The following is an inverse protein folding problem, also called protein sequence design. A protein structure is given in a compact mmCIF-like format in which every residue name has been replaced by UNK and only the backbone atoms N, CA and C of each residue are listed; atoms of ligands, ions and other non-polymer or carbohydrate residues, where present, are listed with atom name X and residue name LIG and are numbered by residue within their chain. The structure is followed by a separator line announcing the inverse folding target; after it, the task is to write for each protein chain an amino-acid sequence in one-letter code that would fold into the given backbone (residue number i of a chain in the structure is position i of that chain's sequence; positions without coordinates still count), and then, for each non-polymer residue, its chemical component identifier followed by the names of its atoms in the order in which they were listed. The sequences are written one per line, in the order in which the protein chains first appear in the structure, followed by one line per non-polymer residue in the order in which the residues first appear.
data_IF_263905250807
#
_entry.id   IF_263905250807
#
_cell.length_a   1.000
_cell.length_b   1.000
_cell.length_c   1.000
_cell.angle_alpha   90.00
_cell.angle_beta   90.00
_cell.angle_gamma   90.00
#
_symmetry.space_group_name_H-M   'P 1'
#
loop_
_entity.id
_entity.type
_entity.pdbx_description
1 polymer ?
#
# COMPACT_ATOMS: atom_id res chain seq x y z
N UNK A 1 12.38 -3.79 -14.22
CA UNK A 1 11.72 -4.85 -13.45
C UNK A 1 10.59 -4.16 -12.55
N UNK A 2 10.26 -3.02 -12.55
CA UNK A 2 9.13 -2.10 -11.83
C UNK A 2 9.61 -1.72 -10.33
N UNK A 3 10.40 -1.67 -9.75
CA UNK A 3 11.11 -1.45 -8.39
C UNK A 3 11.88 0.43 -8.38
N UNK A 4 11.49 1.20 -8.09
CA UNK A 4 12.40 2.08 -7.58
C UNK A 4 12.98 2.59 -6.57
N UNK A 5 13.93 2.54 -5.98
CA UNK A 5 14.55 2.94 -4.50
C UNK A 5 15.15 4.40 -4.77
N UNK A 6 15.13 5.17 -3.51
CA UNK A 6 16.27 6.11 -3.07
C UNK A 6 16.44 6.54 -1.85
N UNK A 7 17.82 6.71 -1.90
CA UNK A 7 18.40 7.14 -0.45
C UNK A 7 19.27 8.42 -0.32
N UNK A 8 18.98 9.17 0.51
CA UNK A 8 19.62 10.53 0.87
C UNK A 8 20.99 10.19 1.15
N UNK A 9 21.66 8.96 1.22
CA UNK A 9 23.49 8.79 1.36
C UNK A 9 23.02 6.66 1.15
N UNK A 10 24.49 6.43 0.98
CA UNK A 10 24.72 4.99 0.80
C UNK A 10 25.71 4.37 2.42
N UNK A 11 25.04 5.79 3.25
CA UNK A 11 25.90 4.96 4.51
C UNK A 11 24.90 4.41 5.64
N UNK A 12 25.15 2.72 6.19
CA UNK A 12 24.16 2.30 6.50
C UNK A 12 24.13 2.54 7.89
N UNK A 13 24.86 3.37 8.71
CA UNK A 13 24.95 3.63 10.23
C UNK A 13 24.60 5.20 10.28
N UNK A 14 23.23 4.86 10.76
CA UNK A 14 21.85 6.43 11.16
C UNK A 14 21.78 7.37 9.81
N UNK A 15 20.91 8.27 10.14
CA UNK A 15 20.97 9.01 9.46
C UNK A 15 20.51 9.17 7.81
N UNK A 16 20.18 7.89 7.34
CA UNK A 16 19.63 7.58 5.99
C UNK A 16 18.46 7.26 6.55
N UNK A 17 18.06 8.46 5.47
CA UNK A 17 16.22 8.25 5.04
C UNK A 17 16.38 7.41 4.09
N UNK A 18 15.02 6.65 3.71
CA UNK A 18 14.67 6.21 2.12
C UNK A 18 13.67 5.85 2.20
N UNK A 19 13.24 5.45 0.80
CA UNK A 19 12.58 5.54 0.27
C UNK A 19 11.78 4.44 -0.97
N UNK A 20 10.82 3.28 -1.06
CA UNK A 20 10.84 2.40 -2.22
C UNK A 20 9.53 2.31 -2.62
N UNK A 21 9.51 2.07 -4.26
CA UNK A 21 8.60 2.30 -4.91
C UNK A 21 8.17 0.68 -6.08
N UNK A 22 7.22 0.47 -5.95
CA UNK A 22 6.42 -0.64 -6.97
C UNK A 22 5.97 -0.38 -7.64
N UNK A 23 5.77 -0.28 -8.97
CA UNK A 23 4.60 -0.62 -9.92
C UNK A 23 5.50 -1.54 -11.49
N UNK A 24 4.51 -2.48 -11.06
CA UNK A 24 5.35 -3.78 -12.37
C UNK A 24 4.62 -4.57 -12.90
N UNK A 25 5.04 -4.73 -14.16
CA UNK A 25 4.72 -5.26 -15.53
C UNK A 25 4.43 -6.60 -15.12
N UNK A 26 4.35 -7.09 -14.16
CA UNK A 26 4.72 -8.77 -14.11
C UNK A 26 3.45 -8.87 -12.76
N UNK A 27 2.73 -8.26 -12.97
CA UNK A 27 1.31 -8.15 -11.79
C UNK A 27 2.21 -8.46 -10.30
N UNK A 28 1.04 -9.86 -9.96
CA UNK A 28 1.17 -10.12 -8.07
C UNK A 28 1.49 -11.51 -8.79
N UNK A 29 2.42 -12.22 -9.49
CA UNK A 29 2.16 -13.57 -9.33
C UNK A 29 3.22 -14.16 -8.24
N UNK A 30 3.30 -15.48 -8.13
CA UNK A 30 3.77 -15.90 -7.11
C UNK A 30 4.36 -15.24 -5.69
N UNK A 31 5.24 -15.02 -5.76
CA UNK A 31 5.60 -14.24 -4.15
C UNK A 31 4.97 -13.09 -4.23
N UNK A 32 4.85 -11.86 -5.61
CA UNK A 32 4.77 -10.70 -5.46
C UNK A 32 2.79 -10.33 -5.21
N UNK A 33 2.92 -8.90 -4.25
CA UNK A 33 1.70 -8.99 -3.66
C UNK A 33 0.88 -7.89 -5.11
N UNK A 34 -0.40 -8.21 -4.25
CA UNK A 34 -1.01 -7.02 -5.10
C UNK A 34 -1.39 -5.17 -4.78
N UNK A 35 0.17 -4.88 -5.02
CA UNK A 35 0.71 -3.35 -4.68
C UNK A 35 1.15 -2.38 -5.66
N UNK A 36 0.56 -2.21 -6.57
CA UNK A 36 1.11 -1.60 -8.02
C UNK A 36 1.10 -0.18 -6.86
N UNK A 37 2.06 0.91 -7.37
CA UNK A 37 1.86 1.93 -6.97
C UNK A 37 2.10 1.90 -5.40
N UNK A 38 2.55 0.92 -4.73
CA UNK A 38 2.72 1.03 -3.64
C UNK A 38 3.94 1.75 -3.38
N UNK A 39 4.20 2.59 -1.99
CA UNK A 39 5.87 3.15 -1.53
C UNK A 39 5.69 2.21 0.26
N UNK A 40 6.66 2.53 0.27
CA UNK A 40 7.66 2.24 1.84
C UNK A 40 8.97 3.58 2.01
N UNK A 41 8.94 3.41 3.38
CA UNK A 41 9.74 4.26 4.02
C UNK A 41 10.43 4.21 5.28
N UNK A 42 11.51 4.23 5.11
CA UNK A 42 12.55 3.80 5.97
C UNK A 42 13.79 4.81 6.77
N UNK A 43 13.90 4.99 8.13
CA UNK A 43 15.03 5.83 8.50
C UNK A 43 16.14 4.72 9.42
N UNK A 44 17.12 4.96 9.18
CA UNK A 44 18.39 4.64 9.66
C UNK A 44 17.85 3.07 9.89
N UNK A 45 17.47 2.24 8.47
CA UNK A 45 17.37 1.22 8.30
C UNK A 45 15.64 0.56 8.87
N UNK A 46 15.02 1.39 9.63
CA UNK A 46 14.02 1.00 10.48
C UNK A 46 13.00 1.54 9.43
N UNK A 47 11.69 0.61 9.42
CA UNK A 47 10.47 1.00 8.38
C UNK A 47 9.49 1.66 8.93
N UNK A 48 9.26 3.02 8.69
CA UNK A 48 7.98 4.36 9.03
C UNK A 48 6.84 3.77 8.57
N UNK A 49 6.27 3.89 7.15
CA UNK A 49 5.88 3.64 6.79
C UNK A 49 5.31 2.88 5.85
N UNK A 50 5.23 1.43 6.37
CA UNK A 50 5.64 -0.14 5.64
C UNK A 50 4.83 -0.91 5.42
N UNK A 51 4.50 -1.50 4.26
CA UNK A 51 3.48 -2.22 4.16
C UNK A 51 3.30 -3.47 5.60
N UNK A 52 1.63 -3.87 5.87
CA UNK A 52 1.36 -4.65 6.56
C UNK A 52 0.89 -6.23 5.95
N UNK A 53 0.45 -6.98 7.27
CA UNK A 53 -0.09 -8.43 7.22
C UNK A 53 1.57 -9.29 7.27
N UNK A 54 1.29 -10.55 7.51
CA UNK A 54 2.21 -11.32 8.01
C UNK A 54 2.49 -12.42 6.51
N UNK A 55 3.56 -12.83 6.12
CA UNK A 55 3.94 -13.79 5.46
C UNK A 55 4.25 -15.22 6.04
N UNK A 56 3.21 -15.79 6.65
CA UNK A 56 3.22 -17.37 7.58
C UNK A 56 3.27 -18.65 6.13
N UNK A 57 2.40 -18.62 5.06
CA UNK A 57 2.60 -19.63 4.03
C UNK A 57 2.07 -18.96 2.77
N UNK A 58 2.33 -19.42 2.06
CA UNK A 58 2.30 -19.60 0.34
C UNK A 58 0.61 -18.85 0.17
N UNK A 59 -0.39 -19.63 1.05
CA UNK A 59 -1.62 -19.73 0.23
C UNK A 59 -2.50 -19.90 1.65
N UNK A 60 -2.29 -19.57 2.89
CA UNK A 60 -2.70 -19.77 4.52
C UNK A 60 -3.87 -17.93 4.10
N UNK A 61 -4.98 -18.35 4.92
CA UNK A 61 -5.93 -17.10 4.45
C UNK A 61 -5.50 -15.87 4.75
N UNK A 62 -4.31 -15.29 5.91
CA UNK A 62 -3.75 -14.05 6.34
C UNK A 62 -2.93 -13.72 5.18
N UNK A 63 -2.32 -14.92 4.19
CA UNK A 63 -1.77 -14.38 3.40
C UNK A 63 -2.28 -13.67 2.26
N UNK A 64 -3.56 -14.31 2.05
CA UNK A 64 -4.35 -14.24 1.01
C UNK A 64 -4.98 -13.13 0.76
N UNK A 65 -5.76 -13.11 2.45
CA UNK A 65 -6.90 -11.58 2.24
C UNK A 65 -6.21 -10.85 3.01
N UNK A 66 -4.68 -10.56 3.16
CA UNK A 66 -4.35 -9.76 3.95
C UNK A 66 -2.93 -8.92 3.37
N UNK A 67 -1.42 -10.24 3.71
CA UNK A 67 -0.50 -9.70 3.12
C UNK A 67 -0.58 -9.17 1.87
N UNK A 68 -1.21 -10.38 0.71
CA UNK A 68 -1.00 -10.01 -0.73
C UNK A 68 -2.14 -8.89 -1.04
N UNK A 69 -3.06 -8.57 -0.50
CA UNK A 69 -4.01 -7.86 -0.55
C UNK A 69 -3.57 -6.61 -0.81
N UNK A 70 -4.14 -5.19 -1.73
CA UNK A 70 -3.63 -3.97 -1.90
C UNK A 70 -4.24 -3.41 -0.36
N UNK A 71 -4.98 -4.25 0.37
CA UNK A 71 -5.34 -3.14 1.48
C UNK A 71 -4.07 -3.27 3.03
N UNK A 72 -3.11 -4.08 2.62
CA UNK A 72 -2.13 -4.17 3.25
C UNK A 72 -1.07 -3.38 2.51
N UNK A 73 -1.20 -2.56 1.79
CA UNK A 73 0.10 -1.51 1.30
C UNK A 73 -0.26 0.24 1.22
N UNK A 74 0.44 0.93 1.09
CA UNK A 74 0.65 2.02 1.15
C UNK A 74 0.29 2.87 -0.30
N UNK A 75 -0.84 2.62 -1.01
CA UNK A 75 -1.66 3.10 -1.87
C UNK A 75 -3.18 2.91 -2.05
N UNK A 76 -3.72 2.53 -3.25
CA UNK A 76 -5.59 3.30 -3.21
C UNK A 76 -6.12 2.04 -3.05
N UNK A 77 -7.18 1.89 -2.65
CA UNK A 77 -8.62 1.41 -2.94
C UNK A 77 -9.45 2.31 -3.49
N UNK A 78 -10.30 1.44 -4.83
CA UNK A 78 -11.45 1.97 -4.89
C UNK A 78 -13.04 1.30 -4.31
N UNK A 79 -14.01 2.02 -3.59
CA UNK A 79 -14.84 1.43 -3.15
C UNK A 79 -14.60 0.37 -2.09
N UNK A 80 -13.35 0.17 -1.98
CA UNK A 80 -12.77 -0.66 -0.35
C UNK A 80 -12.32 -1.66 -1.81
N UNK A 81 -11.89 -1.75 -2.89
CA UNK A 81 -11.72 -2.95 -3.50
C UNK A 81 -10.09 -2.60 -3.91
N UNK A 82 -9.88 -3.58 -4.29
CA UNK A 82 -7.90 -3.79 -4.56
C UNK A 82 -7.45 -4.02 -5.82
N UNK A 83 -6.18 -4.09 -6.42
CA UNK A 83 -5.77 -4.88 -7.45
C UNK A 83 -6.14 -6.23 -7.07
N UNK A 84 -6.19 -6.23 -8.58
CA UNK A 84 -6.27 -8.10 -9.47
C UNK A 84 -4.98 -8.93 -8.63
N UNK A 85 -5.48 -10.20 -8.01
CA UNK A 85 -4.35 -11.26 -8.02
C UNK A 85 -4.25 -11.93 -9.04
N UNK A 86 -2.89 -12.20 -9.52
CA UNK A 86 -2.54 -12.35 -11.29
C UNK A 86 -1.31 -11.40 -11.83
N UNK A 87 -1.19 -11.82 -13.30
CA UNK A 87 -0.40 -11.11 -13.98
C UNK A 87 -1.12 -10.19 -14.58
N UNK A 88 -2.34 -10.45 -14.89
CA UNK A 88 -3.50 -9.24 -14.91
C UNK A 88 -3.66 -7.80 -13.97
N UNK A 89 -2.83 -8.07 -13.02
CA UNK A 89 -2.82 -7.17 -12.09
C UNK A 89 -1.59 -6.04 -12.51
N UNK A 90 -1.14 -5.57 -13.52
CA UNK A 90 -0.29 -5.25 -13.74
C UNK A 90 0.00 -3.75 -13.50
N UNK A 91 0.96 -2.94 -13.34
CA UNK A 91 1.34 -1.54 -13.79
C UNK A 91 3.26 -1.17 -13.97
N UNK A 92 3.82 -0.12 -14.83
CA UNK A 92 4.72 0.00 -14.71
C UNK A 92 5.46 1.41 -14.59
N UNK A 93 6.41 1.52 -14.72
CA UNK A 93 7.48 3.21 -14.38
C UNK A 93 7.82 3.67 -15.76
N UNK A 94 6.58 4.47 -16.13
CA UNK A 94 6.66 5.04 -17.80
C UNK A 94 7.89 6.28 -17.81
N UNK A 95 8.00 6.26 -16.65
CA UNK A 95 9.29 7.67 -16.27
C UNK A 95 9.95 7.45 -15.37
N UNK A 96 11.48 7.80 -15.50
CA UNK A 96 12.00 8.05 -14.53
C UNK A 96 13.53 8.69 -14.78
N UNK A 97 13.66 9.49 -13.54
CA UNK A 97 14.62 10.65 -13.94
C UNK A 97 15.69 10.27 -12.29
N UNK A 98 16.89 10.68 -12.02
CA UNK A 98 17.41 10.48 -11.29
C UNK A 98 18.96 11.55 -11.17
N UNK A 99 18.86 12.43 -10.16
CA UNK A 99 20.39 13.14 -9.76
C UNK A 99 20.81 13.13 -8.98
N UNK A 100 21.72 14.05 -8.12
CA UNK A 100 22.23 14.31 -6.87
C UNK A 100 20.61 15.06 -5.91
N UNK A 101 20.25 16.27 -7.34
CA UNK A 101 19.47 16.89 -6.43
C UNK A 101 18.10 16.56 -6.26
N UNK A 102 17.51 16.01 -7.47
CA UNK A 102 16.17 15.22 -7.58
C UNK A 102 16.18 14.16 -8.57
N UNK A 103 15.15 13.42 -7.38
CA UNK A 103 15.02 12.21 -7.90
C UNK A 103 13.09 12.49 -8.51
N UNK A 104 12.93 11.30 -9.66
CA UNK A 104 11.44 11.52 -10.07
C UNK A 104 11.29 9.98 -10.39
N UNK A 105 10.24 9.38 -10.02
CA UNK A 105 9.47 8.05 -10.60
C UNK A 105 7.93 8.85 -11.02
N UNK A 106 7.29 7.98 -11.96
CA UNK A 106 6.06 8.30 -12.33
C UNK A 106 5.74 6.35 -12.46
N UNK A 107 4.67 5.79 -11.66
CA UNK A 107 3.82 5.03 -11.68
C UNK A 107 2.51 4.73 -12.37
N UNK A 108 2.25 3.77 -13.08
CA UNK A 108 1.08 3.66 -13.56
C UNK A 108 0.31 2.59 -13.34
N UNK A 109 -0.33 2.28 -12.66
CA UNK A 109 -1.54 0.80 -12.15
C UNK A 109 -2.46 1.11 -12.71
N UNK A 110 -2.82 1.76 -13.84
CA UNK A 110 -4.43 1.75 -14.36
C UNK A 110 -5.30 0.48 -14.80
N UNK A 111 -4.43 0.03 -14.89
CA UNK A 111 -4.52 -1.89 -15.26
C UNK A 111 -4.33 -2.55 -14.21
N UNK A 112 -4.27 -2.06 -12.91
CA UNK A 112 -4.14 -3.31 -11.57
C UNK A 112 -5.39 -3.51 -11.42
N UNK A 113 -6.32 -2.97 -11.18
CA UNK A 113 -7.66 -3.01 -10.61
C UNK A 113 -8.75 -4.32 -11.31
N UNK A 114 -9.58 -4.67 -10.32
CA UNK A 114 -10.48 -5.11 -10.67
C UNK A 114 -10.55 -6.79 -10.28
N UNK A 115 -11.91 -7.50 -10.70
CA UNK A 115 -11.51 -9.24 -10.58
C UNK A 115 -10.48 -10.00 -10.54
N UNK A 116 -10.08 -10.72 -9.71
CA UNK A 116 -9.41 -11.74 -9.87
C UNK A 116 -9.78 -13.05 -11.01
N UNK A 117 -9.34 -13.15 -12.07
CA UNK A 117 -9.36 -13.71 -13.20
C UNK A 117 -8.28 -14.63 -13.49
N UNK A 118 -7.31 -14.35 -13.12
CA UNK A 118 -6.16 -15.87 -12.96
C UNK A 118 -6.52 -17.39 -12.54
N UNK A 119 -6.60 -18.64 -13.52
CA UNK A 119 -6.81 -19.64 -13.44
C UNK A 119 -6.03 -20.48 -11.91
N UNK A 120 -4.87 -19.51 -12.23
CA UNK A 120 -3.78 -20.24 -11.09
C UNK A 120 -4.82 -20.02 -9.60
N UNK A 121 -5.10 -18.53 -9.40
CA UNK A 121 -5.26 -17.76 -7.86
C UNK A 121 -6.41 -18.51 -7.49
N UNK A 122 -7.43 -18.69 -8.77
CA UNK A 122 -8.96 -18.97 -8.57
C UNK A 122 -9.07 -20.15 -8.09
N UNK A 123 -8.06 -21.59 -8.27
CA UNK A 123 -7.94 -22.61 -8.12
C UNK A 123 -7.41 -22.62 -6.24
N UNK A 124 -6.33 -21.71 -6.21
CA UNK A 124 -5.81 -21.60 -4.61
C UNK A 124 -6.83 -21.10 -3.86
N UNK A 125 -7.50 -20.30 -4.09
CA UNK A 125 -8.54 -19.82 -3.57
C UNK A 125 -9.28 -20.70 -2.78
N UNK A 126 -10.09 -21.31 -3.81
CA UNK A 126 -10.93 -22.64 -3.35
C UNK A 126 -10.09 -23.65 -2.74
N UNK A 127 -8.91 -24.04 -2.76
CA UNK A 127 -8.29 -24.82 -2.12
C UNK A 127 -8.09 -24.05 -0.22
N UNK A 128 -7.49 -23.12 -0.23
CA UNK A 128 -7.72 -22.49 0.91
C UNK A 128 -9.10 -21.70 1.64
N UNK A 129 -10.02 -21.64 0.88
CA UNK A 129 -11.45 -21.68 1.67
C UNK A 129 -11.27 -20.25 1.47
N UNK A 130 -10.66 -19.16 0.47
CA UNK A 130 -10.43 -18.08 0.35
C UNK A 130 -11.57 -17.83 -1.01
N UNK A 131 -12.51 -16.68 -1.08
CA UNK A 131 -13.30 -16.55 -2.44
C UNK A 131 -12.73 -14.56 -2.63
N UNK A 132 -12.62 -14.70 -3.66
CA UNK A 132 -12.35 -13.47 -4.32
C UNK A 132 -13.35 -12.60 -4.67
N UNK A 133 -14.01 -11.76 -3.78
CA UNK A 133 -15.40 -11.59 -3.92
C UNK A 133 -15.53 -9.49 -3.21
N UNK A 134 -16.58 -9.25 -3.27
CA UNK A 134 -16.79 -8.09 -3.22
C UNK A 134 -16.48 -7.59 -1.26
N UNK A 135 -17.20 -8.45 -0.61
CA UNK A 135 -16.32 -8.46 0.77
C UNK A 135 -15.32 -8.99 0.84
N UNK A 136 -14.36 -9.57 0.61
CA UNK A 136 -13.19 -9.80 0.52
C UNK A 136 -12.28 -8.75 -0.24
N UNK A 137 -12.36 -7.54 -0.63
CA UNK A 137 -12.24 -6.18 -1.45
C UNK A 137 -11.68 -6.81 -2.88
N UNK A 138 -12.43 -7.66 -3.81
CA UNK A 138 -12.15 -7.46 -5.33
C UNK A 138 -13.85 -7.41 -5.95
N UNK A 139 -13.89 -6.54 -6.80
CA UNK A 139 -15.12 -6.71 -7.60
C UNK A 139 -14.23 -5.89 -9.19
N UNK A 140 -15.50 -5.73 -10.07
CA UNK A 140 -15.26 -5.21 -11.25
C UNK A 140 -13.83 -3.78 -11.40
N UNK A 141 -13.46 -3.44 -12.22
CA UNK A 141 -12.69 -2.35 -12.54
C UNK A 141 -13.10 -1.48 -12.66
N UNK A 142 -13.33 -0.17 -11.95
CA UNK A 142 -14.15 0.94 -12.12
C UNK A 142 -13.08 1.97 -12.53
N UNK A 143 -11.53 1.71 -12.88
CA UNK A 143 -10.41 2.53 -12.37
C UNK A 143 -9.85 2.62 -14.38
N UNK A 144 -9.92 4.18 -14.17
CA UNK A 144 -9.49 4.37 -15.62
C UNK A 144 -8.06 4.74 -15.73
N UNK A 145 -7.64 4.96 -14.64
CA UNK A 145 -6.28 5.74 -14.38
C UNK A 145 -6.28 6.25 -12.99
N UNK A 146 -5.00 5.23 -12.59
CA UNK A 146 -4.29 5.19 -11.28
C UNK A 146 -2.71 5.88 -11.71
N UNK A 147 -2.31 6.97 -11.20
CA UNK A 147 -0.67 7.52 -11.42
C UNK A 147 -0.58 8.11 -11.01
N UNK A 148 0.66 7.57 -10.00
CA UNK A 148 1.44 8.20 -8.88
C UNK A 148 2.71 8.64 -9.24
N UNK A 149 2.78 10.30 -9.13
CA UNK A 149 3.93 10.81 -9.30
C UNK A 149 5.06 10.73 -8.11
N UNK A 150 5.84 10.47 -7.84
CA UNK A 150 6.60 10.83 -6.75
C UNK A 150 8.23 11.40 -7.02
N UNK A 151 8.09 12.92 -6.29
CA UNK A 151 9.70 13.68 -6.45
C UNK A 151 9.91 13.71 -4.91
N UNK A 152 11.55 13.32 -5.43
CA UNK A 152 12.13 12.88 -4.12
C UNK A 152 13.53 14.48 -4.15
N UNK A 153 13.42 14.99 -2.97
CA UNK A 153 14.56 16.25 -3.22
C UNK A 153 15.48 16.02 -2.60
N UNK A 154 16.11 15.74 -3.57
CA UNK A 154 17.89 14.97 -3.25
C UNK A 154 18.14 14.21 -1.40
N UNK A 155 19.01 14.98 -1.13
CA UNK A 155 19.69 14.59 0.24
C UNK A 155 18.58 14.91 1.67
N UNK A 156 17.86 15.60 1.25
CA UNK A 156 16.62 16.28 2.06
C UNK A 156 16.43 15.09 2.68
N UNK A 157 15.41 14.12 2.60
CA UNK A 157 14.67 12.90 3.06
C UNK A 157 13.29 13.79 2.99
N UNK A 158 13.00 14.83 1.91
CA UNK A 158 12.15 15.36 2.05
C UNK A 158 11.06 13.94 0.18
N UNK A 159 9.88 13.77 -0.26
CA UNK A 159 9.11 13.40 -1.01
C UNK A 159 7.70 14.18 -0.90
N UNK A 160 7.79 14.65 -2.33
CA UNK A 160 6.41 14.47 -2.85
C UNK A 160 5.62 13.68 -3.68
N UNK A 161 4.64 12.95 -3.19
CA UNK A 161 3.45 12.01 -3.98
C UNK A 161 2.65 12.74 -4.35
N UNK A 162 1.77 12.83 -5.74
CA UNK A 162 0.72 13.09 -6.02
C UNK A 162 0.16 12.12 -6.74
N UNK A 163 -0.64 11.92 -6.92
CA UNK A 163 -1.77 10.52 -7.22
C UNK A 163 -2.88 11.26 -8.21
N UNK A 164 -2.82 10.96 -9.59
CA UNK A 164 -4.29 11.08 -10.35
C UNK A 164 -4.87 9.97 -10.51
N UNK A 165 -6.14 10.25 -10.30
CA UNK A 165 -6.90 9.27 -9.85
C UNK A 165 -8.40 9.42 -10.92
N UNK A 166 -8.77 8.97 -12.00
CA UNK A 166 -9.89 9.17 -12.87
C UNK A 166 -11.01 7.57 -12.72
N UNK A 167 -12.06 7.46 -12.11
CA UNK A 167 -13.06 6.43 -12.79
C UNK A 167 -14.09 6.20 -13.65
N UNK A 168 -14.52 5.38 -14.36
CA UNK A 168 -15.54 5.43 -15.25
C UNK A 168 -16.80 5.69 -14.24
N UNK A 169 -16.83 5.93 -12.90
CA UNK A 169 -18.24 6.93 -12.83
C UNK A 169 -17.57 6.82 -11.14
N UNK A 170 -18.42 7.79 -9.95
CA UNK A 170 -18.00 8.15 -9.12
C UNK A 170 -17.83 7.68 -7.97
N UNK A 171 -16.67 7.23 -7.75
CA UNK A 171 -16.47 6.21 -6.39
C UNK A 171 -15.39 6.94 -5.27
N UNK A 172 -15.56 5.97 -4.25
CA UNK A 172 -14.46 6.51 -3.32
C UNK A 172 -13.53 5.70 -3.19
N UNK A 173 -12.40 6.98 -3.15
CA UNK A 173 -11.07 6.91 -3.03
C UNK A 173 -10.44 6.68 -2.05
N UNK A 174 -9.86 5.28 -1.54
CA UNK A 174 -9.27 5.57 -0.01
C UNK A 174 -7.34 5.18 -0.61
N UNK A 175 -7.43 6.06 0.20
CA UNK A 175 -5.88 6.65 0.48
C UNK A 175 -5.13 5.42 2.00
N UNK A 176 -4.23 4.78 1.86
CA UNK A 176 -3.98 3.78 2.93
C UNK A 176 -2.41 4.35 3.36
N UNK A 177 -2.34 4.39 4.75
CA UNK A 177 -1.13 3.84 5.36
C UNK A 177 -0.73 2.96 6.29
N UNK A 178 0.24 2.40 6.51
CA UNK A 178 0.60 1.35 7.38
C UNK A 178 1.75 1.98 8.03
N UNK A 179 1.87 0.99 9.38
CA UNK A 179 3.54 0.47 10.17
C UNK A 179 3.29 -0.43 11.20
N UNK A 180 4.09 -1.12 11.19
CA UNK A 180 4.24 -2.57 11.89
C UNK A 180 4.56 -2.48 13.11
N UNK A 181 4.93 -1.56 13.72
CA UNK A 181 5.86 -1.72 15.10
C UNK A 181 4.96 -0.63 16.17
N UNK A 182 4.51 0.65 16.03
CA UNK A 182 4.14 1.49 16.91
C UNK A 182 2.52 1.84 15.82
N UNK A 183 1.95 2.68 16.72
CA UNK A 183 1.04 3.00 15.99
C UNK A 183 0.92 4.49 15.59
N UNK A 184 0.45 5.18 14.64
CA UNK A 184 0.79 6.21 13.99
C UNK A 184 -0.34 7.35 14.59
N UNK A 185 0.21 8.75 14.98
CA UNK A 185 -0.72 9.56 15.88
C UNK A 185 -1.03 10.29 14.21
N UNK A 186 -2.06 11.07 14.33
CA UNK A 186 -3.47 11.22 13.48
C UNK A 186 -3.73 12.34 14.19
N UNK A 187 -3.22 13.79 12.89
CA UNK A 187 -3.77 15.20 13.77
C UNK A 187 -4.56 15.59 12.79
N UNK A 188 -6.07 15.79 13.14
CA UNK A 188 -6.90 16.31 11.62
C UNK A 188 -7.81 17.42 11.83
N UNK A 189 -6.82 18.85 12.91
CA UNK A 189 -7.16 19.89 13.38
C UNK A 189 -6.65 20.92 12.19
N UNK A 190 -6.06 20.64 11.37
CA UNK A 190 -5.89 21.68 10.13
C UNK A 190 -6.99 21.07 9.10
N UNK A 191 -7.52 22.03 8.15
CA UNK A 191 -8.40 21.92 7.60
C UNK A 191 -7.86 21.73 6.19
N UNK A 192 -6.69 21.95 6.33
CA UNK A 192 -5.87 21.80 4.45
C UNK A 192 -5.39 20.87 4.41
N UNK A 193 -5.01 19.38 5.67
CA UNK A 193 -4.41 18.55 5.58
C UNK A 193 -4.90 17.50 6.40
N UNK A 194 -4.29 16.58 6.15
CA UNK A 194 -4.19 15.39 7.30
C UNK A 194 -3.10 15.01 8.19
N UNK A 195 -2.57 15.43 9.04
CA UNK A 195 -0.85 15.00 9.73
C UNK A 195 -0.79 13.83 10.17
N UNK A 196 -0.31 12.55 9.67
CA UNK A 196 0.29 11.61 10.29
C UNK A 196 1.25 11.16 10.43
N UNK A 197 1.56 10.84 11.28
CA UNK A 197 3.35 10.60 11.98
C UNK A 197 3.40 9.39 12.33
N UNK A 198 4.69 8.29 11.74
CA UNK A 198 4.83 6.86 11.62
C UNK A 198 5.98 7.29 12.79
N UNK A 199 6.44 6.20 13.50
CA UNK A 199 7.83 6.21 14.51
C UNK A 199 7.85 5.10 14.76
N UNK A 200 9.54 4.66 14.70
CA UNK A 200 10.12 3.45 15.19
C UNK A 200 11.56 3.84 15.49
N UNK A 201 11.34 2.73 16.83
CA UNK A 201 12.61 3.20 17.32
C UNK A 201 13.72 4.21 16.79
N UNK A 202 13.29 5.91 17.54
CA UNK A 202 13.56 6.94 17.43
C UNK A 202 13.82 7.36 16.08
N UNK A 203 13.91 6.60 14.64
CA UNK A 203 12.92 7.42 13.74
C UNK A 203 11.57 7.41 13.67
N UNK A 204 11.24 8.87 12.79
CA UNK A 204 9.95 9.04 12.47
C UNK A 204 9.97 9.78 11.14
N UNK A 205 8.83 9.90 10.47
CA UNK A 205 8.50 10.14 9.48
C UNK A 205 6.98 10.83 9.44
N UNK A 206 6.77 12.13 8.93
CA UNK A 206 5.80 13.00 8.82
C UNK A 206 4.87 13.09 7.60
N UNK A 207 3.66 12.30 7.54
CA UNK A 207 2.72 12.58 6.46
C UNK A 207 1.97 13.60 6.23
N UNK A 208 1.81 14.37 5.13
CA UNK A 208 0.62 16.02 4.91
C UNK A 208 -0.07 15.30 3.74
N UNK A 209 -1.18 14.64 4.18
CA UNK A 209 -2.58 14.42 3.09
C UNK A 209 -3.09 15.39 2.67
N UNK A 210 -3.11 16.21 1.41
CA UNK A 210 -3.86 16.53 1.06
C UNK A 210 -4.80 15.81 0.10
N UNK A 211 -5.84 16.90 -0.70
CA UNK A 211 -6.91 16.20 -1.22
C UNK A 211 -7.74 16.81 -1.63
N UNK A 212 -8.80 16.76 -2.90
CA UNK A 212 -9.16 17.55 -3.68
C UNK A 212 -10.91 17.78 -3.02
N UNK A 213 -11.00 16.54 -2.22
CA UNK A 213 -12.23 16.95 -1.14
C UNK A 213 -12.11 16.76 0.15
N UNK A 214 -13.62 16.36 0.72
CA UNK A 214 -13.73 16.05 2.34
C UNK A 214 -13.09 14.46 2.59
N UNK A 215 -12.24 14.32 3.37
CA UNK A 215 -12.10 12.90 3.90
C UNK A 215 -12.60 12.44 5.20
N UNK A 216 -13.05 11.18 5.23
CA UNK A 216 -13.21 10.44 6.05
C UNK A 216 -12.24 9.84 6.79
N UNK A 217 -11.68 9.67 8.01
CA UNK A 217 -10.57 8.81 8.34
C UNK A 217 -10.76 8.21 9.15
N UNK A 218 -9.97 6.64 9.31
CA UNK A 218 -10.14 5.60 10.36
C UNK A 218 -8.88 5.06 10.47
N UNK A 219 -8.36 4.90 11.59
CA UNK A 219 -7.33 4.29 12.34
C UNK A 219 -7.48 3.11 13.09
N UNK A 220 -7.20 1.37 12.62
CA UNK A 220 -7.40 0.53 13.00
C UNK A 220 -6.15 -0.32 13.19
N UNK A 221 -6.08 -0.91 14.90
CA UNK A 221 -4.82 -2.06 14.89
C UNK A 221 -5.54 -3.63 14.63
N UNK A 222 -6.36 -3.36 13.93
CA UNK A 222 -6.87 -4.96 13.19
C UNK A 222 -6.88 -5.32 11.84
N UNK A 223 -6.28 -6.44 11.41
CA UNK A 223 -6.55 -6.48 10.24
C UNK A 223 -7.84 -6.61 8.90
N UNK A 224 -7.35 -6.78 7.93
CA UNK A 224 -8.81 -6.55 7.51
C UNK A 224 -9.98 -7.83 7.91
N UNK A 225 -11.30 -7.55 7.43
CA UNK A 225 -12.24 -8.81 7.75
C UNK A 225 -11.84 -9.80 6.27
N UNK A 226 -11.97 -11.50 6.44
CA UNK A 226 -11.68 -11.70 8.03
C UNK A 226 -10.39 -11.61 8.53
N UNK A 227 -10.62 -10.38 9.46
CA UNK A 227 -9.36 -9.43 10.65
C UNK A 227 -9.10 -11.26 11.56
N UNK A 228 -7.99 -11.64 10.80
CA UNK A 228 -7.24 -12.99 11.56
C UNK A 228 -5.50 -12.18 12.48
N UNK A 229 -5.64 -12.11 13.15
CA UNK A 229 -4.82 -12.37 14.20
C UNK A 229 -4.39 -14.00 14.25
N UNK A 230 -2.98 -14.14 13.15
CA UNK A 230 -2.96 -15.76 13.01
C UNK A 230 -2.45 -16.72 13.97
N UNK A 231 -3.19 -17.11 14.36
CA UNK A 231 -2.27 -18.49 15.61
C UNK A 231 -1.58 -19.37 14.45
N UNK A 232 -0.38 -19.24 14.22
CA UNK A 232 0.73 -20.76 13.82
C UNK A 232 1.62 -21.52 15.26
N UNK A 233 0.62 -22.92 15.16
CA UNK A 233 1.53 -23.61 15.83
C UNK A 233 2.61 -24.18 15.42
N UNK A 234 3.56 -23.69 16.22
CA UNK A 234 4.92 -24.06 16.50
C UNK A 234 5.17 -25.48 16.16
N UNK A 235 6.47 -26.01 16.04
CA UNK A 235 6.77 -27.80 15.67
C UNK A 235 6.06 -28.43 17.11
N UNK A 236 5.79 -27.82 18.58
CA UNK A 236 5.66 -28.57 19.47
C UNK A 236 4.02 -27.91 19.63
N UNK A 237 3.04 -28.01 18.67
CA UNK A 237 1.93 -27.65 18.69
C UNK A 237 1.51 -26.39 19.61
N UNK A 238 2.45 -25.31 19.63
CA UNK A 238 2.02 -24.04 20.58
C UNK A 238 1.85 -22.86 19.49
N UNK A 239 0.38 -22.86 19.50
CA UNK A 239 0.05 -21.36 19.08
C UNK A 239 0.95 -20.38 19.27
N UNK A 240 1.59 -19.29 17.96
CA UNK A 240 2.04 -18.15 18.10
C UNK A 240 1.48 -17.43 17.68
N UNK A 241 0.38 -16.12 18.50
CA UNK A 241 -0.06 -14.95 18.04
C UNK A 241 1.19 -13.93 17.35
N UNK A 242 0.55 -13.37 16.22
CA UNK A 242 1.57 -12.35 15.44
C UNK A 242 1.11 -11.04 16.03
N UNK A 243 2.03 -10.01 15.79
CA UNK A 243 1.78 -8.70 16.54
C UNK A 243 0.50 -7.98 15.56
N UNK A 244 -0.27 -7.37 16.07
CA UNK A 244 -1.01 -6.33 15.05
C UNK A 244 -0.24 -5.17 14.14
N UNK A 245 -0.25 -5.01 13.22
CA UNK A 245 -0.01 -3.61 12.43
C UNK A 245 -1.07 -2.96 12.74
N UNK A 246 -0.51 -1.51 12.16
CA UNK A 246 -1.67 -0.20 12.27
C UNK A 246 -2.02 0.15 10.97
N UNK A 247 -3.06 0.95 10.56
CA UNK A 247 -3.42 1.31 9.37
C UNK A 247 -4.28 2.43 9.73
N UNK A 248 -4.11 3.00 8.79
CA UNK A 248 -4.83 4.42 8.77
C UNK A 248 -5.44 4.27 7.04
N UNK A 249 -6.69 5.20 7.21
CA UNK A 249 -7.35 5.08 5.49
C UNK A 249 -8.12 6.29 5.90
N UNK A 250 -7.63 7.19 4.60
CA UNK A 250 -8.49 8.38 4.20
C UNK A 250 -9.58 8.07 2.99
N UNK A 251 -10.68 7.93 2.92
CA UNK A 251 -11.63 7.91 2.04
C UNK A 251 -12.36 8.82 2.00
N UNK A 252 -12.11 9.27 0.61
CA UNK A 252 -13.50 10.10 -0.39
C UNK A 252 -14.84 10.12 -0.16
N UNK A 253 -15.01 11.64 -0.32
CA UNK A 253 -16.44 11.39 -1.02
C UNK A 253 -16.79 10.90 -2.46
N UNK A 254 -17.75 10.48 -2.87
CA UNK A 254 -17.65 9.67 -3.91
C UNK A 254 -17.63 10.45 -4.90
N UNK A 255 -16.53 10.45 -6.22
CA UNK A 255 -15.80 11.69 -6.86
C UNK A 255 -15.28 10.75 -8.33
N UNK A 256 -15.96 10.68 -9.59
CA UNK A 256 -14.92 10.41 -10.86
C UNK A 256 -13.66 10.84 -10.85
N UNK A 257 -12.95 11.79 -10.43
CA UNK A 257 -11.97 12.32 -10.69
C UNK A 257 -11.19 13.02 -9.23
N UNK A 258 -10.38 12.21 -8.97
CA UNK A 258 -9.67 12.70 -7.35
C UNK A 258 -8.48 12.83 -7.55
N UNK A 259 -7.60 13.69 -6.60
CA UNK A 259 -6.02 13.96 -6.57
C UNK A 259 -5.79 13.79 -4.73
N UNK A 260 -4.93 12.81 -4.81
CA UNK A 260 -4.32 13.28 -3.65
C UNK A 260 -2.78 13.79 -3.98
N UNK A 261 -2.58 14.28 -2.36
CA UNK A 261 -1.00 15.14 -2.49
C UNK A 261 -0.24 15.27 -1.18
#
# INVERSE_FOLDING_TARGET
TGLAAFQTNWDRVGGNAMWSFRSSPYGSTSHALANQNAFNTFYGGKPLFYSSGHHIEFTDVHSMLCHRATRAHNTILVNGMGQRIGTEGYGWIPRYYASEKIGYVLGDASNAYGKVISPLWLTRGEQSEVHYTPENGWDENHVKTFRRHIVNLGKTGLIFIYDELVADEPVNWSYLLHTTENPMTVDKSNHLFVHIQATNRGGASDAYLFSTGTLQTDTTSRFFYPAVNWLRADDKGVFKKYPNHWHFTATSEKAQVYRFA
#
